data_IF_116946136081
#
_entry.id   IF_116946136081
#
_cell.length_a   1.000
_cell.length_b   1.000
_cell.length_c   1.000
_cell.angle_alpha   90.00
_cell.angle_beta   90.00
_cell.angle_gamma   90.00
#
_symmetry.space_group_name_H-M   'P 1'
#
loop_
_entity.id
_entity.type
_entity.pdbx_description
1 polymer ?
#
# COMPACT_ATOMS: atom_id res chain seq x y z
N UNK A 1 -28.45 -65.28 -3.86
CA UNK A 1 -27.71 -64.75 -4.69
C UNK A 1 -27.61 -63.87 -4.48
N UNK A 2 -26.82 -63.23 -2.67
CA UNK A 2 -25.79 -62.72 -2.81
C UNK A 2 -24.87 -62.16 -3.67
N UNK A 3 -24.31 -60.89 -3.47
CA UNK A 3 -23.14 -60.74 -2.35
C UNK A 3 -23.19 -59.28 -1.97
N UNK A 4 -22.75 -58.62 -1.08
CA UNK A 4 -22.33 -58.08 -0.40
C UNK A 4 -20.68 -57.90 -0.73
N UNK A 5 -20.13 -56.45 -0.43
CA UNK A 5 -18.62 -56.22 0.04
C UNK A 5 -18.30 -54.74 0.17
N UNK A 6 -18.40 -54.57 1.82
CA UNK A 6 -17.23 -54.42 2.83
C UNK A 6 -16.55 -53.35 1.98
N UNK A 7 -15.94 -52.00 3.31
CA UNK A 7 -15.01 -51.03 3.35
C UNK A 7 -13.61 -52.09 3.61
N UNK A 8 -12.66 -51.40 2.94
CA UNK A 8 -11.35 -51.23 3.32
C UNK A 8 -11.15 -50.38 4.96
N UNK A 9 -10.43 -51.32 5.96
CA UNK A 9 -9.65 -50.82 7.14
C UNK A 9 -9.18 -49.30 7.03
N UNK A 10 -8.89 -48.65 8.16
CA UNK A 10 -7.90 -47.54 8.57
C UNK A 10 -6.54 -48.05 8.46
N UNK A 11 -5.84 -47.76 7.54
CA UNK A 11 -4.46 -47.60 8.38
C UNK A 11 -3.71 -46.74 9.39
N UNK A 12 -3.52 -47.03 10.55
CA UNK A 12 -2.82 -46.39 11.41
C UNK A 12 -1.41 -46.83 11.07
N UNK A 13 -0.55 -45.57 10.55
CA UNK A 13 0.61 -45.26 10.91
C UNK A 13 1.26 -43.80 9.92
N UNK A 14 0.93 -42.88 10.83
CA UNK A 14 1.47 -41.98 10.35
C UNK A 14 2.02 -41.39 11.78
N UNK A 15 2.95 -40.80 11.84
CA UNK A 15 3.83 -39.78 12.80
C UNK A 15 3.57 -38.02 13.14
N UNK A 16 3.42 -37.91 14.48
CA UNK A 16 3.12 -36.86 14.78
C UNK A 16 3.61 -35.64 14.28
N UNK A 17 2.78 -34.74 12.92
CA UNK A 17 4.07 -33.80 12.77
C UNK A 17 4.66 -32.64 13.78
N UNK A 18 5.57 -33.03 14.42
CA UNK A 18 6.48 -32.18 15.49
C UNK A 18 7.51 -30.93 14.90
N UNK A 19 7.09 -29.96 15.64
CA UNK A 19 7.64 -28.70 15.42
C UNK A 19 7.72 -27.90 13.73
N UNK A 20 7.17 -26.54 13.75
CA UNK A 20 7.44 -25.44 13.01
C UNK A 20 8.65 -24.91 13.03
N UNK A 21 9.80 -25.29 12.25
CA UNK A 21 10.84 -24.82 12.21
C UNK A 21 10.48 -22.96 12.04
N UNK A 22 11.02 -22.18 12.65
CA UNK A 22 11.08 -20.53 12.53
C UNK A 22 12.71 -20.52 12.08
N UNK A 23 12.14 -19.81 10.57
CA UNK A 23 13.65 -19.68 9.68
C UNK A 23 14.12 -18.28 10.05
N UNK A 24 15.15 -18.40 10.65
CA UNK A 24 15.83 -17.19 11.08
C UNK A 24 16.13 -16.43 9.64
N UNK A 25 15.38 -15.05 9.29
CA UNK A 25 16.09 -14.28 8.38
C UNK A 25 17.07 -13.66 8.40
N UNK A 26 17.97 -13.55 7.47
CA UNK A 26 18.96 -12.90 7.19
C UNK A 26 18.36 -11.99 6.33
N UNK A 27 18.54 -10.63 6.28
CA UNK A 27 18.23 -9.78 5.65
C UNK A 27 19.74 -9.50 4.91
N UNK A 28 20.09 -9.00 3.52
CA UNK A 28 20.96 -8.49 3.22
C UNK A 28 20.49 -7.05 2.96
N UNK A 29 21.80 -6.09 3.26
CA UNK A 29 21.49 -4.34 3.30
C UNK A 29 21.59 -4.03 1.62
N UNK A 30 20.61 -3.89 1.26
CA UNK A 30 20.64 -2.80 -0.27
C UNK A 30 19.29 -1.80 -0.28
N UNK A 31 19.59 -1.12 0.62
CA UNK A 31 18.64 0.33 0.64
C UNK A 31 19.56 1.91 0.80
N UNK A 32 19.82 2.76 0.04
CA UNK A 32 20.70 3.60 0.60
C UNK A 32 19.54 4.73 0.12
N UNK A 33 19.04 5.71 0.58
CA UNK A 33 17.84 6.48 0.35
C UNK A 33 19.24 7.69 0.88
N UNK A 34 20.08 8.41 -0.11
CA UNK A 34 20.33 9.45 0.10
C UNK A 34 21.09 10.14 -0.83
N UNK A 35 20.55 10.54 -1.86
CA UNK A 35 21.15 11.61 -2.61
C UNK A 35 20.17 12.12 -4.04
N UNK A 36 19.03 13.14 -3.01
CA UNK A 36 18.50 14.06 -4.14
C UNK A 36 18.66 15.46 -3.24
N UNK A 37 18.63 16.74 -3.99
CA UNK A 37 19.54 17.88 -3.85
C UNK A 37 20.38 18.42 -2.76
N UNK A 38 20.80 19.34 -3.36
CA UNK A 38 20.18 21.05 -2.80
C UNK A 38 20.44 21.53 -4.27
N UNK A 39 19.27 22.26 -4.27
CA UNK A 39 18.91 23.63 -5.37
C UNK A 39 19.49 24.56 -4.04
N UNK A 40 20.62 25.38 -4.59
CA UNK A 40 21.20 26.65 -4.44
C UNK A 40 21.12 27.47 -5.58
N UNK A 41 19.91 28.53 -5.25
CA UNK A 41 20.47 30.12 -5.87
C UNK A 41 21.57 29.91 -6.19
N UNK A 42 21.93 30.39 -7.48
CA UNK A 42 22.85 31.59 -8.06
C UNK A 42 22.36 32.11 -9.59
N UNK A 43 22.45 33.43 -9.63
CA UNK A 43 21.90 33.90 -10.80
C UNK A 43 23.00 33.44 -12.48
N UNK A 44 22.41 33.48 -13.45
CA UNK A 44 22.91 33.45 -14.42
C UNK A 44 24.21 34.66 -14.85
N UNK A 45 24.99 34.16 -15.84
CA UNK A 45 25.81 35.11 -16.44
C UNK A 45 25.68 34.87 -17.81
N UNK A 46 25.70 36.11 -18.72
CA UNK A 46 25.79 35.72 -20.56
C UNK A 46 27.42 35.78 -20.66
N UNK A 47 27.95 35.63 -21.65
CA UNK A 47 28.97 35.28 -22.21
C UNK A 47 29.61 36.49 -22.94
N UNK A 48 30.74 36.68 -22.26
CA UNK A 48 31.91 38.01 -22.91
C UNK A 48 33.10 37.19 -23.85
N UNK A 49 33.92 37.92 -24.34
CA UNK A 49 34.60 37.24 -25.66
C UNK A 49 35.86 38.13 -24.75
N UNK A 50 37.30 37.26 -25.42
CA UNK A 50 38.54 38.00 -25.43
C UNK A 50 39.04 39.42 -25.16
N UNK A 51 40.45 39.71 -24.37
CA UNK A 51 41.84 39.73 -25.27
C UNK A 51 42.82 39.94 -23.69
N UNK A 52 43.83 39.97 -24.31
CA UNK A 52 45.35 40.70 -23.84
C UNK A 52 45.77 40.82 -22.33
N UNK A 53 46.76 40.28 -22.40
CA UNK A 53 47.90 40.21 -21.71
C UNK A 53 48.41 41.76 -20.79
N UNK A 54 49.52 41.05 -19.50
CA UNK A 54 50.47 41.58 -19.45
C UNK A 54 51.05 41.53 -18.18
N UNK A 55 52.15 41.69 -17.90
CA UNK A 55 53.15 40.61 -16.45
C UNK A 55 53.39 41.74 -16.01
N UNK A 56 53.90 40.97 -14.58
CA UNK A 56 55.24 41.73 -13.94
C UNK A 56 54.70 42.65 -12.43
N UNK A 57 55.39 41.72 -11.85
CA UNK A 57 55.86 43.14 -10.55
C UNK A 57 55.34 42.67 -9.09
N UNK A 58 56.53 42.36 -7.84
CA UNK A 58 56.15 42.36 -6.73
C UNK A 58 56.22 43.78 -5.93
N UNK A 59 56.27 44.44 -4.58
CA UNK A 59 56.74 44.03 -3.75
C UNK A 59 55.46 44.44 -2.24
N UNK A 60 56.28 44.10 -0.86
CA UNK A 60 55.38 44.14 0.15
C UNK A 60 55.31 45.28 0.97
N UNK A 61 54.27 44.97 1.65
CA UNK A 61 54.24 46.33 3.05
C UNK A 61 53.45 45.70 4.37
N UNK A 62 54.81 45.20 5.27
CA UNK A 62 54.85 45.79 6.46
C UNK A 62 53.64 45.33 7.61
N UNK A 63 53.71 44.74 8.56
CA UNK A 63 53.54 44.58 9.84
C UNK A 63 53.57 45.15 10.40
N UNK A 64 52.50 46.34 11.54
CA UNK A 64 52.66 46.58 12.61
C UNK A 64 52.96 46.16 13.94
N UNK A 65 54.03 45.47 14.70
CA UNK A 65 53.75 45.13 16.03
C UNK A 65 53.25 45.72 17.38
N UNK A 66 52.17 44.58 17.86
CA UNK A 66 51.74 44.70 19.39
C UNK A 66 52.66 44.14 19.88
N UNK A 67 53.40 45.11 21.34
CA UNK A 67 54.48 44.36 21.93
C UNK A 67 53.65 45.10 23.71
N UNK A 68 53.20 44.10 24.23
CA UNK A 68 52.95 44.05 25.85
C UNK A 68 51.70 43.08 26.01
N UNK A 69 52.17 42.17 27.27
CA UNK A 69 53.34 42.18 28.67
C UNK A 69 53.41 40.96 28.89
N UNK A 70 54.91 41.22 29.13
CA UNK A 70 55.47 39.80 30.09
C UNK A 70 54.79 39.89 31.60
N UNK A 71 54.30 38.59 32.19
CA UNK A 71 54.42 38.41 33.32
C UNK A 71 53.08 37.68 33.75
N UNK A 72 52.70 36.58 33.77
CA UNK A 72 52.69 35.80 34.39
C UNK A 72 52.51 34.10 34.29
N UNK A 73 54.03 33.80 34.54
CA UNK A 73 54.28 32.62 34.66
C UNK A 73 54.60 32.19 36.45
N UNK A 74 53.96 30.83 36.22
CA UNK A 74 53.94 30.13 37.57
C UNK A 74 53.07 29.86 38.67
N UNK A 75 51.65 29.85 38.48
CA UNK A 75 51.24 28.91 39.65
C UNK A 75 49.99 28.51 39.19
N UNK A 76 49.90 27.47 38.80
CA UNK A 76 48.42 26.47 38.72
C UNK A 76 48.96 24.99 38.04
N UNK A 77 49.90 25.07 37.15
CA UNK A 77 50.27 23.64 36.83
C UNK A 77 51.41 22.98 37.40
N UNK A 78 51.29 22.69 38.69
CA UNK A 78 51.84 21.33 39.36
C UNK A 78 52.04 20.24 38.31
N UNK A 79 53.20 19.86 38.06
CA UNK A 79 53.39 18.44 36.91
C UNK A 79 52.57 17.31 38.02
N UNK A 80 52.17 17.29 39.11
CA UNK A 80 51.69 16.23 39.61
C UNK A 80 49.87 16.35 39.17
N UNK A 81 49.06 17.06 38.41
CA UNK A 81 47.57 17.05 38.46
C UNK A 81 47.34 16.91 37.16
N UNK A 82 48.83 16.64 35.92
CA UNK A 82 48.46 15.94 34.42
C UNK A 82 47.73 14.66 34.52
N UNK A 83 48.24 13.34 35.96
CA UNK A 83 47.44 12.40 35.32
C UNK A 83 45.90 12.09 35.54
N UNK A 84 45.55 13.24 36.77
CA UNK A 84 44.07 13.62 37.07
C UNK A 84 43.38 13.72 35.92
N UNK A 85 43.45 15.04 35.62
CA UNK A 85 42.92 15.18 34.46
C UNK A 85 42.47 14.45 33.30
N UNK A 86 43.61 13.83 33.38
CA UNK A 86 43.63 12.42 31.84
C UNK A 86 42.38 11.15 32.57
N UNK A 87 42.76 11.26 33.96
CA UNK A 87 41.96 10.42 34.17
C UNK A 87 40.23 10.33 34.71
N UNK A 88 40.09 11.58 34.51
CA UNK A 88 38.93 12.87 34.40
C UNK A 88 38.41 12.43 33.29
N UNK A 89 38.93 12.86 32.12
CA UNK A 89 38.74 12.70 30.34
C UNK A 89 38.44 11.18 30.23
N UNK A 90 39.06 10.02 31.19
CA UNK A 90 38.81 8.71 30.28
C UNK A 90 37.91 8.27 31.11
N UNK A 91 37.40 8.60 32.49
CA UNK A 91 36.30 8.45 33.13
C UNK A 91 35.16 8.73 32.48
N UNK A 92 35.00 10.17 31.86
CA UNK A 92 34.61 10.67 31.10
C UNK A 92 33.84 9.91 29.29
N UNK A 93 35.11 9.73 28.86
CA UNK A 93 34.75 8.64 27.64
C UNK A 93 34.37 7.35 28.45
N UNK A 94 34.59 6.53 29.23
CA UNK A 94 33.61 5.25 29.94
C UNK A 94 32.16 5.93 30.87
N UNK A 95 31.92 6.82 30.76
CA UNK A 95 30.65 7.22 30.78
C UNK A 95 29.69 6.43 29.80
N UNK A 96 29.03 5.49 29.68
CA UNK A 96 27.89 5.23 29.21
C UNK A 96 27.14 6.29 28.54
N UNK A 97 27.09 6.41 26.91
CA UNK A 97 26.38 7.52 26.47
C UNK A 97 25.47 6.68 26.22
N UNK A 98 24.48 7.56 26.71
CA UNK A 98 22.87 7.28 26.63
C UNK A 98 23.23 7.29 24.64
N UNK A 99 22.96 5.63 24.19
CA UNK A 99 22.72 5.64 22.69
C UNK A 99 21.53 6.24 22.57
N UNK A 100 20.87 7.40 21.65
CA UNK A 100 20.23 7.62 21.51
C UNK A 100 19.70 7.42 20.34
N UNK A 101 19.19 5.83 20.85
CA UNK A 101 18.20 4.82 19.83
C UNK A 101 17.25 5.76 18.44
N UNK A 102 17.52 6.17 17.54
CA UNK A 102 16.61 7.02 17.16
C UNK A 102 15.33 6.34 16.67
N UNK A 103 14.37 5.78 17.88
CA UNK A 103 13.21 5.51 17.31
C UNK A 103 12.52 5.36 16.32
N UNK A 104 12.37 4.79 15.11
CA UNK A 104 11.13 5.28 14.22
C UNK A 104 9.96 5.91 15.36
N UNK A 105 9.49 7.11 15.02
CA UNK A 105 8.15 7.37 14.92
C UNK A 105 6.81 7.08 13.91
N UNK A 106 6.23 5.90 14.22
CA UNK A 106 5.31 5.20 13.38
C UNK A 106 4.10 5.83 13.57
N UNK A 107 3.47 6.94 14.60
CA UNK A 107 2.77 7.82 14.31
C UNK A 107 2.74 8.77 13.62
N UNK A 108 3.94 9.30 13.06
CA UNK A 108 4.38 10.35 12.59
C UNK A 108 4.42 9.80 10.96
N UNK A 109 4.85 8.48 11.10
CA UNK A 109 4.89 7.40 9.52
C UNK A 109 3.36 7.11 9.04
N UNK A 110 2.51 7.09 9.91
CA UNK A 110 1.58 6.56 10.07
C UNK A 110 0.43 7.65 9.07
N UNK A 111 0.49 8.80 9.63
CA UNK A 111 -0.16 10.05 9.60
C UNK A 111 0.81 10.73 8.08
N UNK A 112 1.81 10.28 7.62
CA UNK A 112 2.63 10.62 7.04
C UNK A 112 1.86 9.68 5.53
N UNK A 113 1.76 8.80 5.35
CA UNK A 113 1.19 7.41 4.40
C UNK A 113 -0.38 7.50 4.19
N UNK A 114 -1.21 8.44 5.06
CA UNK A 114 -2.98 8.76 5.04
C UNK A 114 -2.68 9.93 4.59
N UNK A 115 -1.81 11.05 4.64
CA UNK A 115 -1.56 12.37 4.02
C UNK A 115 -1.20 11.77 2.35
N UNK A 116 -0.07 10.83 2.17
CA UNK A 116 0.60 10.55 0.59
C UNK A 116 -1.21 9.70 -0.31
N UNK A 117 -2.07 9.13 0.48
CA UNK A 117 -3.08 8.71 -0.11
C UNK A 117 -4.51 9.83 -0.27
N UNK A 118 -4.19 11.36 0.61
CA UNK A 118 -5.18 12.60 0.39
C UNK A 118 -4.26 13.06 -0.58
N UNK A 119 -3.23 13.05 -0.95
CA UNK A 119 -2.23 13.20 -1.77
C UNK A 119 -2.93 13.00 -3.37
N UNK A 120 -3.17 11.72 -3.53
CA UNK A 120 -3.40 10.83 -5.06
C UNK A 120 -5.19 10.73 -5.28
N UNK A 121 -6.03 11.42 -3.86
CA UNK A 121 -7.18 11.59 -4.43
C UNK A 121 -7.32 12.21 -6.22
N UNK A 122 -8.15 11.70 -6.86
CA UNK A 122 -9.09 12.38 -8.19
C UNK A 122 -10.77 12.73 -7.82
N UNK A 123 -10.66 13.87 -8.85
CA UNK A 123 -12.46 13.92 -8.70
C UNK A 123 -12.05 15.49 -7.82
N UNK A 124 -13.57 15.83 -7.27
CA UNK A 124 -14.02 17.56 -6.27
C UNK A 124 -13.16 16.51 -4.73
N UNK A 125 -12.29 17.59 -4.38
CA UNK A 125 -12.03 17.49 -3.42
C UNK A 125 -12.84 17.71 -2.30
N UNK A 126 -12.78 17.24 -1.12
CA UNK A 126 -13.43 18.03 -0.08
C UNK A 126 -13.06 19.13 1.15
N UNK A 127 -13.88 20.02 1.35
CA UNK A 127 -13.12 21.25 2.06
C UNK A 127 -12.29 21.12 3.09
N UNK A 128 -12.36 19.44 3.74
CA UNK A 128 -11.45 19.30 5.01
C UNK A 128 -9.97 18.69 4.74
N UNK A 129 -10.00 18.16 3.03
CA UNK A 129 -8.42 18.41 2.44
C UNK A 129 -7.30 18.80 2.89
N UNK A 130 -6.16 18.05 3.75
CA UNK A 130 -5.18 18.27 4.17
C UNK A 130 -3.99 19.01 3.39
N UNK A 131 -4.36 17.80 2.20
CA UNK A 131 -2.97 18.23 1.10
C UNK A 131 -3.53 19.26 0.39
N UNK A 132 -3.04 20.87 0.66
CA UNK A 132 -3.41 21.85 -0.03
C UNK A 132 -3.03 22.15 -1.73
N UNK A 133 -2.34 21.68 -2.02
CA UNK A 133 -1.38 21.76 -3.01
C UNK A 133 -1.86 21.03 -4.14
N UNK A 134 -2.83 19.95 -4.12
CA UNK A 134 -3.57 19.27 -4.85
C UNK A 134 -5.20 20.22 -5.40
N UNK A 135 -5.72 20.13 -6.44
CA UNK A 135 -7.04 20.71 -6.71
C UNK A 135 -7.97 19.92 -7.10
N UNK A 136 -8.66 20.04 -7.04
CA UNK A 136 -10.12 19.53 -8.41
C UNK A 136 -9.76 19.03 -9.75
N UNK A 137 -9.93 17.54 -9.80
CA UNK A 137 -9.21 17.16 -10.88
C UNK A 137 -9.85 15.94 -11.53
N UNK A 138 -10.61 15.19 -12.84
CA UNK A 138 -11.04 14.56 -13.53
C UNK A 138 -12.61 14.48 -13.13
N UNK A 139 -12.81 15.26 -13.59
CA UNK A 139 -14.13 15.79 -13.27
C UNK A 139 -15.55 15.55 -14.09
N UNK A 140 -14.59 14.83 -15.10
CA UNK A 140 -15.34 14.60 -16.65
C UNK A 140 -15.13 12.81 -16.57
N UNK A 141 -14.22 12.41 -15.84
CA UNK A 141 -14.47 10.75 -16.06
C UNK A 141 -15.90 10.18 -16.18
N UNK A 142 -15.77 9.55 -16.96
CA UNK A 142 -16.62 8.39 -17.51
C UNK A 142 -17.88 9.20 -18.67
N UNK A 143 -18.01 10.72 -18.45
CA UNK A 143 -18.82 11.06 -19.33
C UNK A 143 -18.94 10.46 -20.72
N UNK A 144 -17.78 10.02 -21.81
CA UNK A 144 -17.92 9.25 -23.19
C UNK A 144 -18.59 7.95 -22.88
N UNK A 145 -19.14 7.71 -21.53
CA UNK A 145 -19.40 6.49 -21.18
C UNK A 145 -21.06 6.43 -20.55
N UNK A 146 -21.50 7.29 -20.59
CA UNK A 146 -22.74 8.07 -19.96
C UNK A 146 -22.90 7.83 -18.76
N UNK A 147 -21.93 7.98 -17.76
CA UNK A 147 -21.78 7.46 -16.52
C UNK A 147 -20.85 8.37 -15.87
N UNK A 148 -20.97 8.69 -14.00
CA UNK A 148 -20.20 9.16 -13.33
C UNK A 148 -18.79 8.22 -12.81
N UNK A 149 -17.74 8.82 -13.04
CA UNK A 149 -17.00 8.01 -12.37
C UNK A 149 -15.97 9.00 -12.02
N UNK A 150 -16.32 9.74 -11.69
CA UNK A 150 -15.19 11.53 -10.58
C UNK A 150 -15.18 10.29 -9.58
N UNK A 151 -13.63 10.93 -9.00
CA UNK A 151 -13.14 10.18 -7.60
C UNK A 151 -11.96 9.07 -7.94
N UNK A 152 -11.70 8.55 -6.58
CA UNK A 152 -10.76 7.62 -6.46
C UNK A 152 -9.58 7.84 -6.32
N UNK A 153 -8.37 6.74 -6.41
CA UNK A 153 -7.31 7.32 -6.25
C UNK A 153 -6.79 7.21 -7.99
N UNK A 154 -5.76 8.35 -8.12
CA UNK A 154 -4.42 8.30 -9.26
C UNK A 154 -3.52 7.06 -8.72
N UNK A 155 -3.08 6.26 -9.48
CA UNK A 155 -2.55 4.80 -9.48
C UNK A 155 -0.88 5.43 -8.70
N UNK A 156 0.04 5.81 -9.58
CA UNK A 156 1.15 6.71 -8.95
C UNK A 156 1.54 8.00 -9.49
N UNK A 157 2.56 8.04 -10.08
CA UNK A 157 2.95 9.46 -10.39
C UNK A 157 2.32 9.92 -11.63
N UNK A 158 1.26 9.30 -12.41
CA UNK A 158 0.29 9.23 -13.15
C UNK A 158 -1.23 9.84 -13.10
N UNK A 159 -2.25 10.48 -13.94
CA UNK A 159 -3.46 10.38 -13.61
C UNK A 159 -4.29 9.49 -14.36
N UNK A 160 -3.87 8.43 -14.37
CA UNK A 160 -4.23 7.07 -14.82
C UNK A 160 -5.51 6.29 -13.32
N UNK A 161 -6.29 6.16 -13.62
CA UNK A 161 -7.10 5.86 -12.44
C UNK A 161 -6.84 3.93 -12.67
N UNK A 162 -6.02 3.33 -12.43
CA UNK A 162 -5.90 1.61 -12.49
C UNK A 162 -6.70 0.96 -11.44
N UNK A 163 -8.09 0.47 -12.03
CA UNK A 163 -8.65 -0.48 -10.61
C UNK A 163 -8.14 -1.49 -10.26
N UNK A 164 -7.53 -1.99 -10.70
CA UNK A 164 -6.70 -3.24 -10.00
C UNK A 164 -6.38 -3.33 -9.01
N UNK A 165 -4.78 -1.88 -9.15
CA UNK A 165 -4.27 -2.16 -7.89
C UNK A 165 -4.76 -1.19 -6.95
N UNK A 166 -5.64 -0.30 -7.35
CA UNK A 166 -6.75 0.77 -6.15
C UNK A 166 -7.66 -0.15 -5.58
N UNK A 167 -8.15 -1.44 -6.16
CA UNK A 167 -9.11 -2.46 -5.60
C UNK A 167 -8.35 -3.45 -4.25
N UNK A 168 -6.94 -3.84 -5.06
CA UNK A 168 -6.05 -4.04 -4.06
C UNK A 168 -5.66 -2.77 -2.76
N UNK A 169 -5.25 -2.07 -2.56
CA UNK A 169 -4.78 -0.81 -2.06
C UNK A 169 -5.93 -0.75 -0.79
N UNK A 170 -7.40 -0.85 -1.39
CA UNK A 170 -8.64 -0.41 -0.54
C UNK A 170 -9.03 -1.64 0.34
N UNK A 171 -8.79 -3.09 -0.37
CA UNK A 171 -8.45 -3.93 0.66
C UNK A 171 -7.52 -3.98 1.93
N UNK A 172 -6.32 -3.82 1.43
CA UNK A 172 -5.33 -3.85 2.42
C UNK A 172 -5.52 -2.93 3.50
N UNK A 173 -6.43 -1.62 2.91
CA UNK A 173 -6.26 0.09 3.71
C UNK A 173 -7.55 -0.70 4.99
N UNK A 174 -8.65 -1.23 4.25
CA UNK A 174 -9.78 -1.93 4.91
C UNK A 174 -9.08 -3.01 6.03
N UNK A 175 -8.29 -3.84 5.97
CA UNK A 175 -7.92 -5.10 6.54
C UNK A 175 -6.71 -4.07 7.75
N UNK A 176 -6.13 -3.53 7.30
CA UNK A 176 -5.21 -2.46 8.22
C UNK A 176 -6.20 -1.61 8.98
N UNK A 177 -7.43 -1.15 9.61
CA UNK A 177 -8.23 -0.74 10.10
C UNK A 177 -9.15 -2.06 10.72
N UNK A 178 -9.13 -3.40 10.11
CA UNK A 178 -9.77 -4.18 11.05
C UNK A 178 -8.85 -4.58 12.38
N UNK A 179 -7.87 -5.19 11.64
CA UNK A 179 -7.27 -6.06 12.80
C UNK A 179 -6.19 -4.92 13.65
N UNK A 180 -5.64 -3.88 13.20
CA UNK A 180 -5.14 -2.66 13.66
C UNK A 180 -5.68 -1.35 13.93
N UNK A 181 -6.73 -1.53 13.87
CA UNK A 181 -7.32 0.45 13.99
C UNK A 181 -7.35 1.03 15.43
N UNK A 182 -7.51 0.05 16.25
CA UNK A 182 -7.47 0.47 17.82
C UNK A 182 -6.16 1.33 18.25
N UNK A 183 -4.86 0.54 17.48
CA UNK A 183 -3.21 1.32 17.35
C UNK A 183 -3.12 2.60 16.70
N UNK A 184 -3.83 3.08 15.83
CA UNK A 184 -3.97 4.16 15.06
C UNK A 184 -4.19 5.25 15.15
N UNK A 185 -4.74 5.02 16.58
CA UNK A 185 -5.01 6.47 17.53
C UNK A 185 -6.06 8.06 16.60
N UNK A 186 -4.96 9.02 16.71
CA UNK A 186 -6.09 10.10 15.96
C UNK A 186 -5.81 9.75 14.56
N UNK A 187 -5.34 9.23 14.17
CA UNK A 187 -5.24 9.20 12.47
C UNK A 187 -6.49 7.65 11.95
N UNK A 188 -7.42 7.02 12.81
CA UNK A 188 -7.93 6.17 12.93
C UNK A 188 -8.69 7.07 12.13
N UNK A 189 -9.55 7.99 11.96
CA UNK A 189 -10.13 8.90 11.33
C UNK A 189 -10.12 8.68 10.29
N UNK A 190 -9.05 9.22 9.94
CA UNK A 190 -8.00 9.59 8.56
C UNK A 190 -8.11 8.45 7.27
N UNK A 191 -7.81 7.54 8.36
CA UNK A 191 -7.93 5.93 7.46
C UNK A 191 -9.00 5.55 7.11
N UNK A 192 -10.05 5.50 7.99
CA UNK A 192 -11.26 5.21 7.44
C UNK A 192 -12.15 6.23 6.16
N UNK A 193 -11.58 7.46 6.01
CA UNK A 193 -12.21 8.28 4.96
C UNK A 193 -11.21 8.08 3.75
N UNK A 194 -10.13 7.63 3.93
CA UNK A 194 -9.10 7.24 2.76
C UNK A 194 -10.06 5.61 2.71
N UNK A 195 -10.51 4.32 3.32
CA UNK A 195 -11.25 3.70 2.48
C UNK A 195 -12.32 3.96 1.90
N UNK A 196 -13.25 5.10 2.46
CA UNK A 196 -14.45 5.46 1.92
C UNK A 196 -13.89 6.06 0.84
N UNK A 197 -13.09 6.98 0.23
CA UNK A 197 -12.87 7.68 -1.19
C UNK A 197 -12.87 6.67 -1.85
N UNK A 198 -12.02 5.51 -1.58
CA UNK A 198 -11.77 4.59 -2.80
C UNK A 198 -13.15 3.42 -2.89
N UNK A 199 -13.94 3.42 -2.13
CA UNK A 199 -14.87 2.57 -1.97
C UNK A 199 -16.47 3.62 -2.36
N UNK A 200 -16.55 4.83 -2.50
CA UNK A 200 -17.28 5.74 -3.34
C UNK A 200 -17.16 5.38 -4.61
N UNK A 201 -15.64 5.33 -4.98
CA UNK A 201 -15.52 5.70 -6.22
C UNK A 201 -15.79 3.92 -6.83
N UNK A 202 -15.32 2.43 -6.43
CA UNK A 202 -15.63 1.52 -6.40
C UNK A 202 -17.16 1.51 -6.54
N UNK A 203 -18.06 1.75 -5.94
CA UNK A 203 -19.66 1.79 -6.17
C UNK A 203 -20.00 2.42 -7.43
N UNK A 204 -19.59 3.80 -8.12
CA UNK A 204 -19.58 4.07 -8.90
C UNK A 204 -19.25 3.34 -10.33
N UNK A 205 -17.88 2.96 -10.31
CA UNK A 205 -17.57 1.62 -11.05
C UNK A 205 -18.07 0.84 -11.21
N UNK A 206 -18.88 0.16 -10.71
CA UNK A 206 -19.95 -1.20 -10.17
C UNK A 206 -21.45 -0.63 -10.53
N UNK A 207 -21.72 0.37 -10.77
CA UNK A 207 -22.92 0.84 -10.46
C UNK A 207 -24.15 -0.11 -11.38
N UNK A 208 -23.72 -0.68 -12.60
CA UNK A 208 -24.31 -0.96 -13.80
C UNK A 208 -24.41 -2.83 -13.35
N UNK A 209 -25.15 -3.31 -13.25
CA UNK A 209 -25.04 -4.82 -12.92
C UNK A 209 -24.17 -5.15 -14.63
N UNK A 210 -23.44 -6.56 -13.74
CA UNK A 210 -22.41 -7.24 -14.91
C UNK A 210 -21.79 -6.34 -15.88
N UNK A 211 -21.75 -5.20 -15.23
CA UNK A 211 -20.47 -4.10 -15.73
C UNK A 211 -19.51 -3.92 -14.63
N UNK A 212 -17.89 -3.93 -14.93
CA UNK A 212 -17.25 -3.22 -13.68
C UNK A 212 -16.25 -2.31 -14.85
N UNK A 213 -16.53 -0.98 -14.51
CA UNK A 213 -15.44 0.07 -14.82
C UNK A 213 -13.83 -0.20 -14.49
N UNK A 214 -12.95 -0.89 -15.31
CA UNK A 214 -11.86 -1.03 -14.15
C UNK A 214 -10.48 -0.35 -14.63
N UNK A 215 -10.70 0.94 -15.45
CA UNK A 215 -9.72 1.84 -15.86
C UNK A 215 -10.40 3.36 -16.52
N UNK A 216 -9.63 4.54 -16.37
CA UNK A 216 -10.11 5.91 -16.27
C UNK A 216 -8.89 5.96 -16.52
N UNK A 217 -8.82 6.50 -18.07
CA UNK A 217 -7.53 7.12 -18.57
C UNK A 217 -6.80 6.09 -19.66
N UNK A 218 -6.36 7.23 -21.09
CA UNK A 218 -5.51 5.91 -21.59
C UNK A 218 -4.03 6.55 -21.69
N UNK A 219 -3.46 5.39 -20.94
CA UNK A 219 -2.20 5.39 -20.01
C UNK A 219 -0.67 5.52 -20.70
N UNK A 220 -1.09 5.29 -22.03
CA UNK A 220 0.03 6.03 -23.11
C UNK A 220 0.11 7.28 -23.37
N UNK A 221 -1.20 8.02 -23.36
CA UNK A 221 -1.41 9.48 -23.58
C UNK A 221 -1.04 10.64 -22.23
N UNK A 222 -1.72 9.64 -20.95
CA UNK A 222 -0.87 10.29 -19.88
C UNK A 222 0.42 10.12 -19.31
N UNK A 223 0.84 9.15 -19.91
CA UNK A 223 2.49 9.42 -19.56
C UNK A 223 3.47 9.94 -20.23
N UNK A 224 2.69 10.33 -21.49
CA UNK A 224 3.33 11.07 -22.59
C UNK A 224 3.31 12.40 -22.13
N UNK A 225 2.41 13.37 -21.16
CA UNK A 225 2.12 14.38 -20.23
C UNK A 225 3.05 14.72 -19.20
N UNK A 226 3.78 15.43 -18.77
CA UNK A 226 4.29 15.91 -17.40
C UNK A 226 3.33 17.10 -17.06
N UNK A 227 2.49 16.70 -16.27
CA UNK A 227 0.82 18.05 -15.71
C UNK A 227 0.60 17.38 -14.63
N UNK A 228 0.07 19.16 -14.28
CA UNK A 228 -0.69 18.57 -12.62
C UNK A 228 -1.70 18.03 -13.37
N UNK A 229 -2.67 17.34 -12.65
CA UNK A 229 -3.95 16.81 -13.23
C UNK A 229 -4.94 17.19 -12.75
N UNK A 230 -5.26 19.07 -12.74
CA UNK A 230 -5.81 19.96 -12.32
C UNK A 230 -5.95 20.26 -14.14
N UNK A 231 -4.92 20.59 -14.54
CA UNK A 231 -4.48 20.56 -16.08
C UNK A 231 -4.83 20.14 -16.94
N UNK A 232 -5.15 18.97 -17.06
CA UNK A 232 -4.96 17.40 -17.80
C UNK A 232 -5.85 17.48 -19.07
N UNK A 233 -5.41 17.94 -20.38
CA UNK A 233 -6.30 17.29 -21.16
C UNK A 233 -6.01 15.98 -22.02
N UNK A 234 -5.04 15.45 -21.45
CA UNK A 234 -4.63 13.87 -22.45
C UNK A 234 -6.40 13.39 -21.81
N UNK A 235 -6.36 12.48 -22.66
CA UNK A 235 -7.43 11.57 -23.33
C UNK A 235 -7.96 10.06 -21.86
N UNK A 236 -9.02 10.24 -21.80
CA UNK A 236 -9.26 9.87 -20.40
C UNK A 236 -10.76 8.90 -20.64
N UNK A 237 -10.54 7.81 -21.26
CA UNK A 237 -11.12 6.79 -21.59
C UNK A 237 -11.74 6.09 -20.86
N UNK A 238 -12.96 5.54 -20.23
CA UNK A 238 -12.90 4.52 -19.77
C UNK A 238 -13.45 3.09 -20.49
N UNK A 239 -12.22 1.95 -19.80
CA UNK A 239 -12.43 0.90 -19.98
C UNK A 239 -13.13 -0.16 -19.12
N UNK A 240 -13.93 -1.04 -19.25
CA UNK A 240 -14.86 -1.62 -18.62
C UNK A 240 -14.51 -3.50 -19.22
N UNK A 241 -14.93 -4.21 -18.05
CA UNK A 241 -15.34 -5.65 -18.06
C UNK A 241 -16.43 -5.58 -18.05
N UNK A 242 -17.57 -6.82 -18.87
CA UNK A 242 -18.60 -6.83 -18.66
C UNK A 242 -18.91 -8.52 -19.37
N UNK A 243 -20.20 -9.44 -19.65
CA UNK A 243 -20.53 -10.82 -19.68
C UNK A 243 -19.46 -11.56 -21.18
N UNK A 244 -18.94 -10.61 -22.15
CA UNK A 244 -18.04 -10.65 -23.43
C UNK A 244 -16.67 -10.63 -23.15
N UNK A 245 -16.66 -9.41 -22.39
CA UNK A 245 -15.02 -9.62 -21.55
C UNK A 245 -14.89 -9.53 -20.22
N UNK A 246 -14.89 -10.54 -19.80
CA UNK A 246 -14.55 -11.01 -18.28
C UNK A 246 -13.18 -10.48 -17.51
N UNK A 247 -13.52 -10.20 -16.61
CA UNK A 247 -12.35 -10.03 -15.53
C UNK A 247 -12.33 -10.01 -14.45
N UNK A 248 -12.06 -11.67 -14.12
CA UNK A 248 -12.23 -12.28 -12.57
C UNK A 248 -11.54 -11.88 -11.30
N UNK A 249 -9.92 -11.44 -11.91
CA UNK A 249 -9.00 -10.75 -10.87
C UNK A 249 -9.04 -9.65 -10.68
N UNK A 250 -9.89 -8.93 -11.41
CA UNK A 250 -10.14 -7.28 -11.30
C UNK A 250 -11.55 -6.97 -10.49
N UNK A 251 -12.34 -7.92 -10.62
CA UNK A 251 -13.97 -8.29 -10.37
C UNK A 251 -13.90 -8.74 -8.99
N UNK A 252 -13.10 -9.44 -8.83
CA UNK A 252 -12.99 -10.65 -7.41
C UNK A 252 -12.05 -9.42 -6.18
N UNK A 253 -11.14 -9.41 -7.25
CA UNK A 253 -10.22 -8.06 -5.97
C UNK A 253 -11.33 -6.83 -5.38
N UNK A 254 -12.06 -6.36 -6.81
CA UNK A 254 -13.08 -5.12 -5.81
C UNK A 254 -14.30 -5.96 -5.22
N UNK A 255 -14.68 -6.94 -5.54
CA UNK A 255 -15.46 -7.74 -3.97
C UNK A 255 -14.92 -7.86 -2.80
N UNK A 256 -13.49 -8.14 -3.17
CA UNK A 256 -12.92 -8.34 -1.68
C UNK A 256 -12.26 -6.64 -0.94
N UNK A 257 -12.08 -5.87 -1.73
CA UNK A 257 -12.34 -4.49 -1.54
C UNK A 257 -13.83 -4.14 -0.40
N UNK A 258 -14.45 -3.89 -1.54
CA UNK A 258 -15.69 -3.49 -0.89
C UNK A 258 -16.46 -4.80 0.38
N UNK A 259 -16.31 -5.87 0.64
CA UNK A 259 -16.14 -6.68 1.30
C UNK A 259 -15.66 -6.21 2.59
N UNK A 260 -14.34 -6.22 2.65
CA UNK A 260 -13.92 -6.01 3.37
C UNK A 260 -13.50 -4.47 4.16
N UNK A 261 -14.18 -3.48 3.48
CA UNK A 261 -14.47 -1.93 3.75
C UNK A 261 -15.80 -2.25 4.99
N UNK A 262 -17.27 -3.04 4.21
CA UNK A 262 -18.22 -3.41 4.89
C UNK A 262 -17.98 -3.54 6.17
N UNK A 263 -17.02 -4.41 6.20
CA UNK A 263 -16.14 -4.11 8.07
C UNK A 263 -16.22 -3.22 8.91
N UNK A 264 -15.27 -2.57 7.73
CA UNK A 264 -14.51 -1.44 8.65
C UNK A 264 -15.71 -0.36 8.74
N UNK A 265 -17.07 -0.34 8.14
CA UNK A 265 -18.05 0.56 8.43
C UNK A 265 -18.87 -0.04 9.05
N UNK A 266 -18.97 -1.11 9.50
CA UNK A 266 -20.22 -2.05 10.35
C UNK A 266 -20.77 -1.14 11.31
N UNK A 267 -19.99 -0.91 12.23
CA UNK A 267 -20.76 -0.12 13.39
C UNK A 267 -20.90 1.67 13.36
N UNK A 268 -20.19 2.13 12.06
CA UNK A 268 -20.03 3.07 12.00
C UNK A 268 -20.52 4.38 10.93
N UNK A 269 -21.47 3.55 9.85
CA UNK A 269 -22.13 3.95 9.00
C UNK A 269 -23.23 2.46 8.38
N UNK A 270 -23.85 1.76 9.39
CA UNK A 270 -24.82 0.90 9.28
C UNK A 270 -25.29 0.52 7.68
N UNK A 271 -25.79 2.05 6.79
CA UNK A 271 -26.40 2.02 5.76
C UNK A 271 -25.56 1.48 4.69
N UNK A 272 -24.23 2.30 5.04
CA UNK A 272 -22.78 2.44 3.89
C UNK A 272 -22.69 0.80 3.89
N UNK A 273 -22.23 0.25 5.30
CA UNK A 273 -21.87 -0.99 5.32
C UNK A 273 -22.39 -2.07 4.20
N UNK A 274 -23.80 -2.23 4.38
CA UNK A 274 -24.94 -2.87 4.07
C UNK A 274 -24.86 -2.52 2.49
N UNK A 275 -24.73 -1.03 2.09
CA UNK A 275 -24.60 -0.84 0.34
C UNK A 275 -23.42 -1.71 0.25
N UNK A 276 -22.50 -1.74 0.53
CA UNK A 276 -20.82 -2.21 0.30
C UNK A 276 -20.85 -3.75 -0.17
N UNK A 277 -21.98 -4.44 1.29
CA UNK A 277 -21.78 -5.68 1.19
C UNK A 277 -22.33 -5.88 0.29
N UNK A 278 -23.44 -5.52 0.02
CA UNK A 278 -24.62 -5.87 -1.19
C UNK A 278 -23.74 -5.99 -2.42
N UNK A 279 -23.28 -4.63 -2.79
CA UNK A 279 -22.31 -4.66 -4.18
C UNK A 279 -21.30 -5.70 -4.02
N UNK A 280 -20.56 -5.86 -2.97
CA UNK A 280 -19.45 -6.58 -3.11
C UNK A 280 -19.61 -8.39 -3.45
N UNK A 281 -20.93 -9.23 -2.63
CA UNK A 281 -21.48 -10.37 -3.36
C UNK A 281 -22.18 -10.17 -4.87
N UNK A 282 -22.75 -8.91 -5.46
CA UNK A 282 -23.06 -9.11 -6.87
C UNK A 282 -21.96 -8.96 -7.96
N UNK A 283 -20.63 -8.33 -7.55
CA UNK A 283 -19.56 -8.33 -8.28
C UNK A 283 -18.49 -9.24 -8.79
N UNK A 284 -18.82 -10.12 -7.07
CA UNK A 284 -18.47 -11.16 -6.93
C UNK A 284 -18.69 -12.53 -7.85
N UNK A 285 -20.29 -12.77 -7.61
CA UNK A 285 -21.12 -13.45 -8.74
C UNK A 285 -20.74 -13.14 -9.97
N UNK A 286 -20.91 -11.95 -10.57
CA UNK A 286 -19.98 -11.82 -11.81
C UNK A 286 -18.35 -12.41 -12.05
N UNK A 287 -17.63 -12.07 -11.27
CA UNK A 287 -16.48 -12.30 -11.15
C UNK A 287 -16.34 -13.80 -11.39
N UNK A 288 -17.15 -14.70 -10.90
CA UNK A 288 -16.92 -16.15 -10.62
C UNK A 288 -17.88 -16.82 -11.76
N UNK A 289 -19.44 -16.53 -12.19
CA UNK A 289 -20.13 -16.41 -13.35
C UNK A 289 -19.55 -16.44 -14.78
N UNK A 290 -18.32 -15.25 -15.04
CA UNK A 290 -17.80 -15.03 -15.95
C UNK A 290 -16.31 -15.22 -15.91
N UNK A 291 -15.66 -16.15 -16.33
CA UNK A 291 -14.37 -16.52 -15.96
C UNK A 291 -13.63 -15.74 -16.96
N UNK A 292 -12.30 -15.38 -16.78
CA UNK A 292 -11.17 -15.05 -17.61
C UNK A 292 -10.35 -13.56 -16.63
N UNK A 293 -9.18 -13.46 -17.45
CA UNK A 293 -8.02 -12.23 -16.82
C UNK A 293 -9.12 -11.32 -17.99
N UNK A 294 -8.94 -10.06 -16.97
CA UNK A 294 -9.01 -8.82 -17.07
C UNK A 294 -8.53 -8.26 -18.62
N UNK A 295 -7.15 -8.61 -18.28
CA UNK A 295 -5.85 -8.40 -19.64
C UNK A 295 -5.57 -9.26 -20.44
N UNK A 296 -6.78 -10.45 -20.65
CA UNK A 296 -6.87 -10.90 -22.08
C UNK A 296 -7.67 -10.00 -23.06
N UNK A 297 -8.80 -9.20 -22.79
CA UNK A 297 -9.76 -8.66 -23.62
C UNK A 297 -9.19 -7.12 -23.83
N UNK A 298 -8.56 -6.57 -22.70
CA UNK A 298 -7.94 -4.63 -22.53
C UNK A 298 -6.50 -4.83 -22.64
N UNK A 299 -5.83 -5.99 -22.88
CA UNK A 299 -4.68 -5.85 -23.00
C UNK A 299 -3.81 -4.70 -24.11
N UNK A 300 -4.15 -4.35 -24.61
CA UNK A 300 -4.01 -2.95 -25.26
C UNK A 300 -4.09 -1.63 -24.37
N UNK A 301 -4.99 -1.56 -23.27
CA UNK A 301 -5.06 -0.35 -22.64
C UNK A 301 -4.14 -0.58 -21.34
N UNK A 302 -4.17 -1.73 -20.73
CA UNK A 302 -3.82 -2.22 -19.53
C UNK A 302 -2.30 -2.68 -19.07
N UNK A 303 -1.82 -3.25 -20.59
CA UNK A 303 -0.66 -3.58 -20.64
C UNK A 303 0.15 -2.52 -21.28
N UNK A 304 1.54 -2.68 -20.74
CA UNK A 304 2.37 -3.64 -19.80
C UNK A 304 2.09 -2.82 -18.53
N UNK A 305 1.24 -2.23 -17.71
CA UNK A 305 1.65 -1.52 -16.93
C UNK A 305 0.38 -2.78 -15.62
N UNK A 306 -0.52 -3.08 -15.96
CA UNK A 306 -1.01 -3.81 -14.61
C UNK A 306 -1.68 -5.15 -15.43
N UNK A 307 -0.87 -5.96 -15.82
CA UNK A 307 -1.45 -7.47 -16.66
C UNK A 307 -1.63 -8.26 -15.11
N UNK A 308 -2.47 -8.80 -15.59
CA UNK A 308 -2.77 -10.40 -14.86
C UNK A 308 -1.97 -11.54 -15.89
N UNK A 309 -0.80 -11.63 -14.22
CA UNK A 309 0.26 -12.30 -14.76
C UNK A 309 -0.17 -13.69 -13.88
N UNK A 310 -0.43 -13.68 -12.84
CA UNK A 310 -0.65 -14.76 -11.88
C UNK A 310 -2.10 -15.65 -12.47
N UNK A 311 -2.44 -15.20 -12.51
CA UNK A 311 -4.19 -15.54 -13.28
C UNK A 311 -5.24 -15.49 -12.29
N UNK A 312 -6.46 -15.19 -12.22
CA UNK A 312 -7.61 -14.77 -11.99
C UNK A 312 -7.89 -15.87 -10.88
N UNK A 313 -7.26 -16.56 -10.20
CA UNK A 313 -8.06 -17.85 -9.40
C UNK A 313 -7.77 -17.40 -7.90
N UNK A 314 -6.45 -16.80 -7.83
CA UNK A 314 -6.49 -16.47 -5.95
C UNK A 314 -7.13 -14.81 -5.81
N UNK A 315 -7.90 -14.50 -6.59
CA UNK A 315 -8.85 -13.35 -5.85
C UNK A 315 -10.16 -13.88 -6.59
N UNK A 316 -10.29 -15.18 -6.57
CA UNK A 316 -11.47 -15.78 -6.31
C UNK A 316 -11.91 -15.98 -4.81
N UNK A 317 -10.79 -17.18 -4.72
CA UNK A 317 -10.27 -17.57 -3.54
C UNK A 317 -10.62 -15.96 -2.08
N UNK A 318 -9.75 -15.00 -2.72
CA UNK A 318 -9.65 -13.93 -1.89
C UNK A 318 -11.04 -13.49 -1.78
N UNK A 319 -11.34 -13.27 -2.94
CA UNK A 319 -12.81 -12.48 -2.67
C UNK A 319 -13.88 -12.96 -1.70
N UNK A 320 -13.71 -14.43 -1.87
CA UNK A 320 -14.69 -15.60 -1.68
C UNK A 320 -14.00 -15.46 0.08
N UNK A 321 -13.10 -15.33 0.41
CA UNK A 321 -12.49 -14.84 1.69
C UNK A 321 -12.84 -14.17 2.46
N UNK A 322 -12.86 -12.84 1.97
CA UNK A 322 -13.57 -11.41 2.56
C UNK A 322 -14.72 -11.32 2.56
N UNK A 323 -15.70 -12.25 1.54
CA UNK A 323 -16.92 -11.97 1.82
C UNK A 323 -17.42 -13.36 2.98
N UNK A 324 -16.91 -14.46 2.91
CA UNK A 324 -17.28 -15.08 4.03
C UNK A 324 -16.62 -14.02 5.40
N UNK A 325 -15.84 -13.20 5.61
CA UNK A 325 -15.49 -13.06 6.87
C UNK A 325 -16.35 -11.52 7.05
N UNK A 326 -17.04 -10.97 5.69
CA UNK A 326 -17.70 -9.58 6.05
C UNK A 326 -19.26 -10.18 6.71
N UNK A 327 -19.56 -11.39 5.68
CA UNK A 327 -21.12 -11.80 5.49
C UNK A 327 -21.27 -12.95 6.71
N UNK A 328 -20.83 -13.84 6.95
CA UNK A 328 -20.78 -14.84 7.89
C UNK A 328 -21.88 -16.20 7.15
N UNK A 329 -21.91 -15.86 5.79
CA UNK A 329 -21.89 -16.54 5.32
C UNK A 329 -21.76 -18.41 4.87
N UNK A 330 -22.43 -19.34 5.03
CA UNK A 330 -21.65 -20.74 4.89
C UNK A 330 -21.24 -20.80 3.36
N UNK A 331 -22.11 -20.25 2.56
CA UNK A 331 -21.76 -20.51 1.14
C UNK A 331 -20.43 -20.31 0.50
N UNK A 332 -19.95 -18.86 0.84
CA UNK A 332 -18.58 -18.56 0.76
C UNK A 332 -17.24 -19.40 1.42
N UNK A 333 -17.65 -20.04 2.40
CA UNK A 333 -16.31 -21.41 2.67
C UNK A 333 -16.44 -22.47 2.18
N UNK A 334 -17.71 -22.73 2.08
CA UNK A 334 -18.12 -23.82 1.07
C UNK A 334 -17.52 -23.78 -0.48
N UNK A 335 -17.83 -22.47 -0.93
CA UNK A 335 -16.75 -21.99 -2.44
C UNK A 335 -15.44 -22.23 -1.88
N UNK A 336 -15.00 -21.64 -1.43
CA UNK A 336 -13.54 -22.15 -1.13
C UNK A 336 -12.60 -23.42 -0.80
N UNK A 337 -13.45 -24.59 0.01
CA UNK A 337 -12.95 -25.69 0.12
C UNK A 337 -13.55 -26.53 -1.44
N UNK A 338 -14.72 -26.05 -1.68
CA UNK A 338 -14.91 -27.03 -3.14
C UNK A 338 -13.78 -26.69 -4.12
N UNK A 339 -13.57 -25.15 -4.41
CA UNK A 339 -12.76 -25.12 -5.13
C UNK A 339 -11.01 -24.77 -5.19
N UNK A 340 -10.64 -25.06 -4.01
CA UNK A 340 -8.87 -25.15 -3.57
C UNK A 340 -8.25 -25.53 -3.89
N UNK A 341 -8.48 -26.80 -4.97
CA UNK A 341 -7.39 -27.75 -5.73
C UNK A 341 -7.50 -26.79 -7.41
N UNK A 342 -8.46 -26.70 -7.40
CA UNK A 342 -8.69 -26.23 -9.26
C UNK A 342 -8.36 -24.84 -9.26
N UNK A 343 -8.75 -23.75 -8.04
CA UNK A 343 -8.48 -22.44 -8.01
C UNK A 343 -6.65 -22.22 -7.12
N UNK A 344 -6.17 -23.86 -7.29
CA UNK A 344 -4.68 -23.72 -6.71
C UNK A 344 -4.37 -23.26 -5.57
N UNK A 345 -5.06 -23.43 -4.59
CA UNK A 345 -5.15 -22.65 -3.24
C UNK A 345 -3.90 -23.23 -2.45
N UNK A 346 -3.68 -24.25 -3.37
CA UNK A 346 -1.78 -24.82 -2.43
C UNK A 346 -0.80 -23.76 -2.52
N UNK A 347 -0.91 -23.26 -3.92
CA UNK A 347 0.17 -23.13 -4.56
C UNK A 347 1.26 -22.34 -3.58
N UNK A 348 2.25 -22.21 -3.16
CA UNK A 348 2.94 -21.59 -2.26
C UNK A 348 3.88 -20.61 -2.88
N UNK A 349 3.56 -19.64 -3.31
CA UNK A 349 4.23 -18.24 -3.94
C UNK A 349 4.38 -17.32 -2.81
N UNK A 350 5.95 -16.75 -2.65
CA UNK A 350 6.66 -16.58 -1.99
C UNK A 350 6.71 -14.46 -1.80
N UNK A 351 4.96 -14.24 -2.63
CA UNK A 351 5.26 -13.15 -3.12
C UNK A 351 3.25 -12.51 -2.35
N UNK A 352 3.17 -11.37 -2.10
CA UNK A 352 1.96 -10.49 -1.54
C UNK A 352 1.34 -9.36 -2.50
N UNK A 353 0.89 -9.35 -3.24
CA UNK A 353 0.85 -7.74 -4.17
C UNK A 353 -0.73 -7.72 -4.96
N UNK A 354 -0.67 -6.53 -5.70
CA UNK A 354 -1.60 -6.52 -6.25
C UNK A 354 -1.88 -7.56 -7.17
N UNK A 355 -1.29 -8.49 -7.78
CA UNK A 355 -1.57 -9.32 -8.71
C UNK A 355 -1.56 -10.92 -8.00
N UNK A 356 -0.86 -11.02 -7.20
CA UNK A 356 -0.89 -12.30 -5.99
C UNK A 356 -1.21 -12.05 -4.47
N UNK A 357 -2.12 -13.01 -3.87
CA UNK A 357 -2.98 -13.07 -3.29
C UNK A 357 -3.11 -14.57 -2.12
N UNK A 358 -1.81 -15.28 -2.77
CA UNK A 358 -1.69 -16.61 -2.07
C UNK A 358 -1.40 -16.55 -0.72
N UNK A 359 -0.15 -15.82 -0.54
CA UNK A 359 0.11 -15.56 1.30
C UNK A 359 -0.71 -14.40 2.25
N UNK A 360 -1.94 -13.50 1.48
CA UNK A 360 -3.09 -12.81 2.07
C UNK A 360 -3.60 -13.74 2.33
N UNK A 361 -4.58 -14.90 1.16
CA UNK A 361 -5.30 -15.96 1.67
C UNK A 361 -5.17 -17.00 2.66
N UNK A 362 -4.34 -17.52 2.59
CA UNK A 362 -3.40 -18.57 3.83
C UNK A 362 -3.65 -17.71 5.20
N UNK A 363 -2.89 -16.49 4.94
CA UNK A 363 -3.46 -15.72 6.76
C UNK A 363 -4.85 -15.10 6.92
N UNK A 364 -5.70 -14.99 5.80
CA UNK A 364 -6.87 -14.57 6.46
C UNK A 364 -7.64 -16.20 6.63
N UNK A 365 -7.67 -17.03 5.91
CA UNK A 365 -8.23 -18.38 6.17
C UNK A 365 -7.93 -19.11 7.43
N UNK A 366 -6.51 -19.14 7.87
CA UNK A 366 -5.79 -19.44 8.91
C UNK A 366 -7.43 -18.64 10.46
N UNK A 367 -7.59 -17.07 10.21
CA UNK A 367 -7.47 -16.33 11.16
C UNK A 367 -9.27 -16.98 11.38
N UNK A 368 -9.60 -17.18 10.14
CA UNK A 368 -11.51 -17.81 10.22
C UNK A 368 -11.39 -18.84 10.67
N UNK A 369 -10.92 -19.74 10.27
CA UNK A 369 -10.85 -21.41 11.02
C UNK A 369 -11.01 -21.31 12.55
N UNK A 370 -9.80 -20.48 12.74
CA UNK A 370 -9.27 -20.41 14.63
C UNK A 370 -10.55 -19.88 14.81
N UNK A 371 -11.38 -18.62 14.66
CA UNK A 371 -12.43 -17.98 14.96
C UNK A 371 -13.74 -18.72 15.10
N UNK A 372 -13.83 -19.63 13.81
CA UNK A 372 -15.11 -20.75 13.72
C UNK A 372 -14.61 -21.83 14.92
N UNK A 373 -13.62 -22.33 15.04
CA UNK A 373 -13.30 -23.55 15.97
C UNK A 373 -13.37 -23.27 17.89
N UNK A 374 -13.22 -21.86 18.02
CA UNK A 374 -13.67 -20.78 19.17
C UNK A 374 -14.72 -20.44 19.38
N UNK A 375 -15.77 -20.36 18.25
CA UNK A 375 -16.88 -20.31 18.67
C UNK A 375 -17.84 -21.44 18.58
N UNK A 376 -17.20 -22.23 17.98
CA UNK A 376 -18.11 -23.65 18.01
C UNK A 376 -17.50 -24.27 19.22
N UNK A 377 -16.66 -24.08 19.77
CA UNK A 377 -16.30 -24.58 21.36
C UNK A 377 -17.36 -23.58 22.76
N UNK A 378 -17.46 -22.11 22.52
CA UNK A 378 -17.91 -21.81 23.65
C UNK A 378 -19.87 -22.35 23.53
N UNK A 379 -20.10 -22.70 22.43
CA UNK A 379 -21.20 -23.37 22.32
C UNK A 379 -21.72 -24.75 22.72
N UNK A 380 -20.72 -25.41 23.06
CA UNK A 380 -20.57 -26.71 23.71
C UNK A 380 -19.89 -26.57 25.20
N UNK A 381 -20.20 -25.76 25.53
CA UNK A 381 -19.67 -24.78 27.34
C UNK A 381 -21.19 -24.60 28.05
N UNK A 382 -22.14 -24.72 26.87
CA UNK A 382 -23.26 -23.99 28.02
C UNK A 382 -24.53 -25.33 28.14
#
# INVERSE_FOLDING_TARGET
>A
MTQSSKFPHRNPNFPPVKSVHVAHFHWPKLWNPMTLFPYKDRPNPRPESSATTSLLTSRPLSKKRQNTQKMARNALLSPGNVPVLRVILVLLLLLPHPSISSRHDYHDALRKCILFFEGQRSGRLPPDQRVRWRRDSGLHDGASAGVDLTGGYYDAGDNVKFGFPMAFTTTLLSWSIIDFGRNMGPELGNAVKAVKWSTDYLLKATAIPDVVYVQVGDAFSDHNCWERPEDMDTLRTAYKIDRAHPGSDVAGETAAALAAASIVFRSRDPAYSRLLLNRAVRVFEFADRHRGAYSSSLHSAVCPFYCDVNGYQDELLWGAAWLHKASRRRQYREYIVRNEVVLRAGDTINEFGWDNKHAGINVLISKILESDLSANHVVLAD
#
